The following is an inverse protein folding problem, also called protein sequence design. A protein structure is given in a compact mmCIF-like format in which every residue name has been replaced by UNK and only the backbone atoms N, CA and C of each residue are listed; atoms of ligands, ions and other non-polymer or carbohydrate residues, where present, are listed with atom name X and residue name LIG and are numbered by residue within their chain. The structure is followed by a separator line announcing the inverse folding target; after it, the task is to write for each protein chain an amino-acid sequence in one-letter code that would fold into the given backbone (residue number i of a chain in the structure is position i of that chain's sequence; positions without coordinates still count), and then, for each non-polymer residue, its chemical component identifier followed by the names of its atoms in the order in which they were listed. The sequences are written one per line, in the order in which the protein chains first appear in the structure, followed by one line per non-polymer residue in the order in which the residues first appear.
data_IF_162205411991
#
_entry.id   IF_162205411991
#
_cell.length_a   1.000
_cell.length_b   1.000
_cell.length_c   1.000
_cell.angle_alpha   90.00
_cell.angle_beta   90.00
_cell.angle_gamma   90.00
#
_symmetry.space_group_name_H-M   'P 1'
#
loop_
_entity.id
_entity.type
_entity.pdbx_description
1 polymer ?
2 non-polymer ?
3 non-polymer ?
4 water ?
#
# COMPACT_ATOMS: atom_id res chain seq x y z
N UNK A 1 -13.95 -13.63 -18.02
CA UNK A 1 -15.36 -13.86 -18.45
C UNK A 1 -16.10 -12.54 -18.63
N UNK A 2 -15.80 -11.58 -17.76
CA UNK A 2 -16.39 -10.23 -17.81
C UNK A 2 -15.47 -9.27 -18.57
N UNK A 3 -16.06 -8.30 -19.28
CA UNK A 3 -15.30 -7.44 -20.19
C UNK A 3 -15.27 -5.93 -19.85
N UNK A 4 -16.05 -5.55 -18.85
CA UNK A 4 -16.04 -4.17 -18.33
C UNK A 4 -14.88 -3.99 -17.35
N UNK A 5 -14.31 -2.79 -17.29
CA UNK A 5 -13.35 -2.48 -16.25
C UNK A 5 -14.13 -2.35 -14.95
N UNK A 6 -13.69 -3.07 -13.93
CA UNK A 6 -14.32 -2.99 -12.61
C UNK A 6 -13.45 -2.08 -11.77
N UNK A 7 -13.97 -0.88 -11.51
CA UNK A 7 -13.27 0.11 -10.71
C UNK A 7 -13.94 0.26 -9.34
N UNK A 8 -13.13 0.42 -8.29
CA UNK A 8 -13.64 0.79 -6.96
C UNK A 8 -13.56 2.30 -6.81
N UNK A 9 -14.61 2.90 -6.26
CA UNK A 9 -14.60 4.30 -5.88
C UNK A 9 -14.86 4.35 -4.39
N UNK A 10 -13.89 4.88 -3.63
CA UNK A 10 -13.95 4.87 -2.17
C UNK A 10 -13.14 6.01 -1.56
N UNK A 11 -13.64 6.54 -0.44
CA UNK A 11 -12.87 7.46 0.40
C UNK A 11 -12.69 6.81 1.78
N UNK A 12 -11.47 6.75 2.28
CA UNK A 12 -11.20 6.15 3.59
C UNK A 12 -10.20 6.94 4.41
N UNK A 13 -10.24 6.75 5.73
CA UNK A 13 -9.28 7.40 6.62
C UNK A 13 -8.03 6.56 6.86
N UNK A 14 -7.12 7.05 7.71
CA UNK A 14 -5.83 6.40 7.97
C UNK A 14 -5.91 4.98 8.57
N UNK A 15 -7.09 4.61 9.09
CA UNK A 15 -7.33 3.25 9.56
C UNK A 15 -8.37 2.52 8.70
N UNK A 16 -8.58 3.00 7.48
CA UNK A 16 -9.50 2.37 6.51
C UNK A 16 -10.98 2.51 6.88
N UNK A 17 -11.28 3.39 7.82
CA UNK A 17 -12.68 3.68 8.17
C UNK A 17 -13.36 4.38 6.99
N UNK A 18 -14.53 3.87 6.59
CA UNK A 18 -15.37 4.49 5.56
C UNK A 18 -16.76 4.90 6.11
N UNK A 19 -17.13 4.37 7.27
CA UNK A 19 -18.48 4.61 7.80
C UNK A 19 -18.64 4.58 9.31
N UNK A 20 -19.66 5.30 9.76
CA UNK A 20 -20.03 5.36 11.17
C UNK A 20 -21.54 5.47 11.25
N UNK A 21 -22.15 4.58 12.03
CA UNK A 21 -23.60 4.57 12.23
C UNK A 21 -24.38 4.71 10.92
N UNK A 22 -23.97 3.93 9.91
CA UNK A 22 -24.64 3.86 8.61
C UNK A 22 -24.62 5.17 7.82
N UNK A 23 -23.60 5.99 8.11
CA UNK A 23 -23.39 7.25 7.39
C UNK A 23 -21.89 7.50 7.20
N UNK A 24 -21.55 8.62 6.56
CA UNK A 24 -20.17 9.05 6.38
C UNK A 24 -19.66 9.79 7.61
N UNK A 25 -18.43 9.49 8.07
CA UNK A 25 -17.90 10.13 9.28
C UNK A 25 -17.44 11.58 9.07
N UNK A 26 -17.30 12.00 7.82
CA UNK A 26 -16.79 13.35 7.50
C UNK A 26 -17.67 14.01 6.45
N UNK A 27 -17.44 15.30 6.23
CA UNK A 27 -18.10 16.04 5.17
C UNK A 27 -17.04 16.77 4.34
N UNK A 28 -16.88 16.35 3.09
CA UNK A 28 -15.95 16.99 2.18
C UNK A 28 -16.63 17.23 0.84
N UNK A 29 -17.25 18.41 0.67
CA UNK A 29 -17.93 18.77 -0.59
C UNK A 29 -17.03 18.69 -1.81
N UNK A 30 -15.78 19.13 -1.68
CA UNK A 30 -14.82 19.06 -2.80
C UNK A 30 -14.51 17.62 -3.23
N UNK A 31 -14.42 16.70 -2.27
CA UNK A 31 -14.18 15.30 -2.55
C UNK A 31 -15.39 14.67 -3.26
N UNK A 32 -16.59 15.08 -2.85
CA UNK A 32 -17.83 14.68 -3.51
C UNK A 32 -17.87 15.12 -4.97
N UNK A 33 -17.38 16.33 -5.24
CA UNK A 33 -17.35 16.86 -6.62
C UNK A 33 -16.41 16.05 -7.49
N UNK A 34 -15.27 15.67 -6.94
CA UNK A 34 -14.35 14.76 -7.62
C UNK A 34 -15.04 13.42 -7.93
N UNK A 35 -15.80 12.91 -6.97
CA UNK A 35 -16.60 11.70 -7.16
C UNK A 35 -17.59 11.84 -8.31
N UNK A 36 -18.32 12.96 -8.37
CA UNK A 36 -19.31 13.22 -9.43
C UNK A 36 -18.62 13.31 -10.78
N UNK A 37 -17.56 14.11 -10.84
CA UNK A 37 -16.76 14.28 -12.05
C UNK A 37 -16.21 12.95 -12.59
N UNK A 38 -15.69 12.10 -11.71
CA UNK A 38 -15.07 10.84 -12.12
C UNK A 38 -16.09 9.78 -12.55
N UNK A 39 -17.26 9.76 -11.91
CA UNK A 39 -18.24 8.70 -12.15
C UNK A 39 -19.34 9.05 -13.15
N UNK A 40 -19.42 10.32 -13.56
CA UNK A 40 -20.50 10.76 -14.44
C UNK A 40 -20.57 9.92 -15.71
N UNK A 41 -21.77 9.47 -16.05
CA UNK A 41 -22.00 8.68 -17.26
C UNK A 41 -21.60 7.22 -17.19
N UNK A 42 -21.34 6.72 -15.98
CA UNK A 42 -20.94 5.31 -15.76
C UNK A 42 -21.78 4.65 -14.67
N UNK A 43 -22.02 3.33 -14.77
CA UNK A 43 -22.89 2.72 -13.77
C UNK A 43 -22.27 2.75 -12.37
N UNK A 44 -23.12 3.02 -11.36
CA UNK A 44 -22.74 2.91 -9.95
C UNK A 44 -23.35 1.66 -9.36
N UNK A 45 -22.50 0.84 -8.76
CA UNK A 45 -22.93 -0.39 -8.11
C UNK A 45 -22.88 -0.16 -6.61
N UNK A 46 -24.04 -0.22 -5.95
CA UNK A 46 -24.04 0.08 -4.51
C UNK A 46 -24.79 -0.92 -3.65
N UNK A 47 -24.23 -1.19 -2.47
CA UNK A 47 -24.87 -2.10 -1.52
C UNK A 47 -26.22 -1.53 -1.12
N UNK A 48 -27.17 -2.40 -0.80
CA UNK A 48 -28.51 -1.94 -0.41
C UNK A 48 -28.49 -0.87 0.67
N UNK A 49 -27.70 -1.09 1.74
CA UNK A 49 -27.57 -0.13 2.83
C UNK A 49 -26.98 1.21 2.37
N UNK A 50 -25.91 1.16 1.58
CA UNK A 50 -25.35 2.35 0.97
C UNK A 50 -26.42 3.13 0.20
N UNK A 51 -27.13 2.46 -0.70
CA UNK A 51 -28.16 3.13 -1.48
C UNK A 51 -29.24 3.81 -0.63
N UNK A 52 -29.73 3.13 0.40
CA UNK A 52 -30.85 3.67 1.19
C UNK A 52 -30.45 4.90 2.02
N UNK A 53 -29.17 4.99 2.37
CA UNK A 53 -28.62 6.16 3.03
C UNK A 53 -28.53 7.33 2.05
N UNK A 54 -28.11 7.04 0.81
CA UNK A 54 -28.11 8.05 -0.24
C UNK A 54 -29.54 8.57 -0.43
N UNK A 55 -30.47 7.64 -0.68
CA UNK A 55 -31.91 7.93 -0.56
C UNK A 55 -32.64 8.28 -1.85
N UNK A 56 -31.88 8.39 -2.95
CA UNK A 56 -32.42 8.82 -4.24
C UNK A 56 -31.50 8.33 -5.37
N UNK A 57 -32.06 8.11 -6.58
CA UNK A 57 -31.20 7.83 -7.72
C UNK A 57 -30.29 9.01 -8.05
N UNK A 58 -29.01 8.73 -8.32
CA UNK A 58 -28.07 9.77 -8.72
C UNK A 58 -28.17 9.99 -10.24
N UNK A 59 -28.38 11.26 -10.67
CA UNK A 59 -28.68 11.57 -12.08
C UNK A 59 -27.55 11.22 -13.06
N UNK A 60 -27.93 10.88 -14.30
CA UNK A 60 -26.97 10.65 -15.39
C UNK A 60 -26.08 9.43 -15.26
N UNK A 61 -26.56 8.42 -14.53
CA UNK A 61 -25.84 7.17 -14.29
C UNK A 61 -26.85 6.04 -14.09
N UNK A 62 -26.49 4.83 -14.51
CA UNK A 62 -27.26 3.64 -14.16
C UNK A 62 -27.04 3.34 -12.67
N UNK A 63 -28.10 3.35 -11.89
CA UNK A 63 -28.00 3.03 -10.48
C UNK A 63 -28.36 1.56 -10.25
N UNK A 64 -27.37 0.79 -9.79
CA UNK A 64 -27.57 -0.63 -9.56
C UNK A 64 -27.40 -0.95 -8.08
N UNK A 65 -28.48 -1.44 -7.48
CA UNK A 65 -28.50 -1.77 -6.06
C UNK A 65 -28.34 -3.28 -5.88
N UNK A 66 -27.46 -3.66 -4.97
CA UNK A 66 -27.15 -5.08 -4.70
C UNK A 66 -27.78 -5.52 -3.39
N UNK A 67 -28.67 -6.51 -3.49
CA UNK A 67 -29.47 -7.00 -2.36
C UNK A 67 -29.77 -8.48 -2.55
N UNK A 68 -30.01 -9.19 -1.44
CA UNK A 68 -30.44 -10.59 -1.48
C UNK A 68 -31.96 -10.69 -1.55
N UNK A 69 -32.62 -9.55 -1.32
CA UNK A 69 -34.07 -9.42 -1.38
C UNK A 69 -34.61 -9.45 -2.81
N UNK A 70 -35.23 -10.57 -3.18
CA UNK A 70 -35.75 -10.76 -4.55
C UNK A 70 -37.05 -9.98 -4.84
N UNK A 71 -37.63 -9.35 -3.80
CA UNK A 71 -38.81 -8.50 -3.98
C UNK A 71 -38.51 -7.00 -3.96
N UNK A 72 -37.23 -6.65 -3.82
CA UNK A 72 -36.78 -5.27 -3.70
C UNK A 72 -36.88 -4.53 -5.03
N UNK A 73 -37.55 -3.38 -5.01
CA UNK A 73 -37.67 -2.51 -6.19
C UNK A 73 -37.58 -1.05 -5.79
N UNK A 74 -36.86 -0.27 -6.59
CA UNK A 74 -36.78 1.19 -6.43
C UNK A 74 -36.95 1.88 -7.78
N UNK A 75 -37.84 2.88 -7.82
CA UNK A 75 -38.08 3.69 -9.02
C UNK A 75 -36.78 4.35 -9.50
N UNK A 76 -36.47 4.17 -10.77
CA UNK A 76 -35.30 4.78 -11.41
C UNK A 76 -33.98 4.07 -11.13
N UNK A 77 -34.08 2.84 -10.64
CA UNK A 77 -32.92 2.05 -10.21
C UNK A 77 -33.02 0.63 -10.72
N UNK A 78 -31.88 0.02 -10.99
CA UNK A 78 -31.83 -1.39 -11.33
C UNK A 78 -31.39 -2.20 -10.13
N UNK A 79 -31.86 -3.44 -10.06
CA UNK A 79 -31.63 -4.28 -8.89
C UNK A 79 -30.93 -5.58 -9.30
N UNK A 80 -29.81 -5.86 -8.64
CA UNK A 80 -29.08 -7.10 -8.84
C UNK A 80 -28.93 -7.82 -7.50
N UNK A 81 -28.74 -9.14 -7.56
CA UNK A 81 -28.71 -9.96 -6.36
C UNK A 81 -27.41 -10.75 -6.24
N UNK A 82 -26.50 -10.51 -7.18
CA UNK A 82 -25.21 -11.20 -7.16
C UNK A 82 -24.22 -10.49 -8.06
N UNK A 83 -22.95 -10.88 -7.92
CA UNK A 83 -21.88 -10.40 -8.80
C UNK A 83 -22.21 -10.70 -10.26
N UNK A 84 -22.64 -11.93 -10.53
CA UNK A 84 -22.90 -12.39 -11.90
C UNK A 84 -24.05 -11.64 -12.54
N UNK A 85 -25.07 -11.36 -11.74
CA UNK A 85 -26.20 -10.56 -12.21
C UNK A 85 -25.75 -9.13 -12.57
N UNK A 86 -24.88 -8.55 -11.75
CA UNK A 86 -24.28 -7.24 -12.08
C UNK A 86 -23.52 -7.33 -13.40
N UNK A 87 -22.71 -8.38 -13.55
CA UNK A 87 -21.95 -8.61 -14.77
C UNK A 87 -22.84 -8.79 -16.02
N UNK A 88 -23.95 -9.51 -15.87
CA UNK A 88 -24.94 -9.59 -16.94
C UNK A 88 -25.52 -8.21 -17.30
N UNK A 89 -26.05 -7.49 -16.31
CA UNK A 89 -26.58 -6.14 -16.53
C UNK A 89 -25.56 -5.16 -17.15
N UNK A 90 -24.29 -5.36 -16.87
CA UNK A 90 -23.26 -4.41 -17.32
C UNK A 90 -22.34 -5.00 -18.38
N UNK A 91 -22.79 -6.04 -19.06
CA UNK A 91 -21.92 -6.79 -19.98
C UNK A 91 -21.34 -5.95 -21.14
N UNK A 92 -22.05 -4.89 -21.51
CA UNK A 92 -21.65 -4.01 -22.61
C UNK A 92 -21.06 -2.67 -22.18
N UNK A 93 -20.91 -2.49 -20.87
CA UNK A 93 -20.33 -1.27 -20.32
C UNK A 93 -18.81 -1.35 -20.44
N UNK A 94 -18.17 -0.21 -20.60
CA UNK A 94 -16.72 -0.17 -20.65
C UNK A 94 -16.13 -0.17 -19.24
N UNK A 95 -16.79 0.57 -18.33
CA UNK A 95 -16.30 0.71 -16.97
C UNK A 95 -17.46 0.86 -16.01
N UNK A 96 -17.39 0.16 -14.88
CA UNK A 96 -18.36 0.32 -13.80
C UNK A 96 -17.65 0.67 -12.50
N UNK A 97 -18.35 1.43 -11.64
CA UNK A 97 -17.82 1.85 -10.36
C UNK A 97 -18.51 1.18 -9.19
N UNK A 98 -17.76 0.36 -8.47
CA UNK A 98 -18.21 -0.22 -7.22
C UNK A 98 -18.13 0.90 -6.20
N UNK A 99 -19.30 1.30 -5.71
CA UNK A 99 -19.50 2.51 -4.94
C UNK A 99 -19.67 2.29 -3.43
N UNK A 100 -19.54 1.04 -2.98
CA UNK A 100 -19.67 0.71 -1.55
C UNK A 100 -21.03 0.18 -1.14
N UNK A 101 -21.23 -0.17 0.14
CA UNK A 101 -20.23 -0.06 1.19
C UNK A 101 -19.32 -1.26 1.31
N UNK A 102 -18.94 -1.59 2.55
CA UNK A 102 -17.92 -2.60 2.82
C UNK A 102 -18.32 -4.00 2.34
N UNK A 103 -19.55 -4.40 2.61
CA UNK A 103 -20.00 -5.72 2.15
C UNK A 103 -19.88 -5.83 0.65
N UNK A 104 -20.27 -4.76 -0.06
CA UNK A 104 -20.17 -4.74 -1.52
C UNK A 104 -18.72 -4.61 -2.04
N UNK A 105 -17.84 -3.91 -1.31
CA UNK A 105 -16.41 -3.91 -1.66
C UNK A 105 -15.81 -5.29 -1.50
N UNK A 106 -16.20 -6.00 -0.44
CA UNK A 106 -15.77 -7.39 -0.20
C UNK A 106 -16.26 -8.30 -1.32
N UNK A 107 -17.51 -8.10 -1.74
CA UNK A 107 -18.12 -8.92 -2.79
C UNK A 107 -17.32 -8.89 -4.07
N UNK A 108 -16.95 -7.69 -4.49
CA UNK A 108 -16.36 -7.49 -5.82
C UNK A 108 -14.84 -7.46 -5.80
N UNK A 109 -14.25 -7.65 -4.62
CA UNK A 109 -12.80 -7.58 -4.42
C UNK A 109 -11.97 -8.48 -5.33
N UNK A 110 -12.42 -9.74 -5.57
CA UNK A 110 -11.61 -10.57 -6.47
C UNK A 110 -11.56 -10.07 -7.92
N UNK A 111 -12.42 -9.12 -8.28
CA UNK A 111 -12.56 -8.72 -9.69
C UNK A 111 -12.07 -7.30 -10.02
N UNK A 112 -11.69 -6.53 -9.00
CA UNK A 112 -11.31 -5.12 -9.18
C UNK A 112 -10.05 -4.94 -10.04
N UNK A 113 -10.14 -4.06 -11.03
CA UNK A 113 -9.06 -3.80 -11.99
C UNK A 113 -8.42 -2.45 -11.74
N UNK A 114 -9.18 -1.53 -11.16
CA UNK A 114 -8.76 -0.15 -10.98
C UNK A 114 -9.30 0.41 -9.67
N UNK A 115 -8.45 1.13 -8.94
CA UNK A 115 -8.82 1.64 -7.65
C UNK A 115 -8.72 3.17 -7.56
N UNK A 116 -9.86 3.83 -7.42
CA UNK A 116 -9.86 5.27 -7.12
C UNK A 116 -10.12 5.43 -5.64
N UNK A 117 -9.04 5.70 -4.90
CA UNK A 117 -9.12 5.75 -3.46
C UNK A 117 -8.64 7.10 -2.95
N UNK A 118 -9.54 7.78 -2.23
CA UNK A 118 -9.18 9.00 -1.53
C UNK A 118 -8.71 8.63 -0.13
N UNK A 119 -7.56 9.14 0.26
CA UNK A 119 -7.02 8.81 1.57
C UNK A 119 -7.05 10.06 2.45
N UNK A 120 -7.80 9.99 3.54
CA UNK A 120 -8.01 11.13 4.41
C UNK A 120 -7.11 11.00 5.63
N UNK A 121 -6.29 12.03 5.83
CA UNK A 121 -5.23 12.01 6.84
C UNK A 121 -5.77 12.40 8.22
N UNK A 122 -6.61 11.53 8.74
CA UNK A 122 -7.28 11.75 10.00
C UNK A 122 -7.79 10.39 10.46
N UNK A 123 -7.86 10.19 11.78
CA UNK A 123 -8.37 8.96 12.32
C UNK A 123 -9.74 9.21 12.95
N UNK A 124 -10.80 8.81 12.25
CA UNK A 124 -12.18 8.99 12.73
C UNK A 124 -12.64 7.81 13.59
N UNK A 125 -13.65 8.06 14.41
CA UNK A 125 -14.39 6.97 15.04
C UNK A 125 -15.29 6.38 13.97
N UNK A 126 -15.29 5.05 13.87
CA UNK A 126 -16.13 4.39 12.89
C UNK A 126 -16.37 2.93 13.19
N UNK A 127 -17.25 2.34 12.38
CA UNK A 127 -17.63 0.94 12.55
C UNK A 127 -17.53 0.15 11.25
N UNK A 128 -17.36 0.86 10.14
CA UNK A 128 -17.29 0.23 8.82
C UNK A 128 -15.97 0.55 8.13
N UNK A 129 -15.36 -0.47 7.53
CA UNK A 129 -13.98 -0.42 7.04
C UNK A 129 -13.84 -0.91 5.60
N UNK A 130 -12.93 -0.29 4.86
CA UNK A 130 -12.56 -0.76 3.53
C UNK A 130 -11.66 -1.99 3.70
N UNK A 131 -11.91 -3.06 2.93
CA UNK A 131 -11.07 -4.27 3.11
C UNK A 131 -9.59 -4.03 2.81
N UNK A 132 -8.74 -4.82 3.45
CA UNK A 132 -7.31 -4.81 3.19
C UNK A 132 -7.06 -5.31 1.77
N UNK A 133 -6.06 -4.72 1.11
CA UNK A 133 -5.69 -5.14 -0.24
C UNK A 133 -4.20 -5.37 -0.36
N UNK A 134 -3.85 -6.46 -1.04
CA UNK A 134 -2.49 -6.73 -1.45
C UNK A 134 -2.31 -5.98 -2.76
N UNK A 135 -1.39 -5.02 -2.77
CA UNK A 135 -1.18 -4.13 -3.92
C UNK A 135 -0.07 -4.62 -4.85
N UNK A 136 0.42 -5.84 -4.59
CA UNK A 136 1.37 -6.51 -5.49
C UNK A 136 0.76 -6.59 -6.88
N UNK A 137 1.57 -6.19 -7.87
CA UNK A 137 1.14 -6.06 -9.28
C UNK A 137 0.06 -4.99 -9.52
N UNK A 138 0.10 -3.93 -8.70
CA UNK A 138 -0.64 -2.68 -8.95
C UNK A 138 0.35 -1.53 -9.03
N UNK A 139 0.01 -0.50 -9.79
CA UNK A 139 0.80 0.72 -9.90
C UNK A 139 -0.04 1.98 -9.70
N UNK A 140 0.45 2.89 -8.87
CA UNK A 140 -0.15 4.20 -8.76
C UNK A 140 0.02 4.94 -10.09
N UNK A 141 -1.09 5.38 -10.68
CA UNK A 141 -1.05 6.07 -11.97
C UNK A 141 -1.50 7.53 -11.86
N UNK A 142 -1.98 7.90 -10.68
CA UNK A 142 -2.38 9.27 -10.39
C UNK A 142 -2.39 9.53 -8.89
N UNK A 143 -1.94 10.73 -8.52
CA UNK A 143 -1.99 11.19 -7.14
C UNK A 143 -2.02 12.71 -7.13
N UNK A 144 -2.90 13.27 -6.31
CA UNK A 144 -3.07 14.73 -6.22
C UNK A 144 -3.62 15.08 -4.85
N UNK A 145 -3.16 16.20 -4.30
CA UNK A 145 -3.68 16.71 -3.02
C UNK A 145 -5.07 17.28 -3.21
N UNK A 146 -5.99 16.88 -2.33
CA UNK A 146 -7.33 17.44 -2.32
C UNK A 146 -7.33 18.86 -1.77
N UNK A 147 -8.39 19.60 -2.04
CA UNK A 147 -8.54 20.95 -1.54
C UNK A 147 -8.90 20.96 -0.05
N UNK A 148 -8.02 21.52 0.76
CA UNK A 148 -8.30 21.76 2.17
C UNK A 148 -8.57 23.25 2.35
N UNK A 149 -9.76 23.57 2.86
CA UNK A 149 -10.18 24.95 3.14
C UNK A 149 -11.23 24.96 4.24
N UNK A 150 -11.87 26.11 4.45
CA UNK A 150 -12.91 26.28 5.48
C UNK A 150 -14.06 25.29 5.32
N UNK A 151 -14.41 24.95 4.08
CA UNK A 151 -15.51 24.00 3.81
C UNK A 151 -15.05 22.53 3.71
N UNK A 152 -13.73 22.31 3.66
CA UNK A 152 -13.15 20.96 3.56
C UNK A 152 -12.02 20.80 4.57
N UNK A 153 -12.37 20.54 5.83
CA UNK A 153 -11.47 20.77 6.95
C UNK A 153 -10.45 19.67 7.26
N UNK A 154 -10.25 18.71 6.36
CA UNK A 154 -9.21 17.69 6.56
C UNK A 154 -8.19 17.69 5.41
N UNK A 155 -7.02 17.12 5.67
CA UNK A 155 -6.01 16.91 4.62
C UNK A 155 -6.31 15.55 4.01
N UNK A 156 -6.34 15.49 2.68
CA UNK A 156 -6.66 14.26 1.96
C UNK A 156 -6.05 14.29 0.56
N UNK A 157 -5.82 13.10 0.00
CA UNK A 157 -5.23 12.96 -1.31
C UNK A 157 -6.04 11.98 -2.15
N UNK A 158 -6.18 12.30 -3.44
CA UNK A 158 -6.73 11.39 -4.44
C UNK A 158 -5.62 10.48 -4.96
N UNK A 159 -5.88 9.18 -4.94
CA UNK A 159 -5.00 8.18 -5.53
C UNK A 159 -5.78 7.32 -6.53
N UNK A 160 -5.13 6.96 -7.63
CA UNK A 160 -5.64 5.98 -8.56
C UNK A 160 -4.58 4.90 -8.78
N UNK A 161 -4.97 3.64 -8.58
CA UNK A 161 -4.11 2.50 -8.83
C UNK A 161 -4.71 1.62 -9.93
N UNK A 162 -3.87 1.14 -10.83
CA UNK A 162 -4.28 0.17 -11.85
C UNK A 162 -3.60 -1.19 -11.67
N UNK A 163 -4.37 -2.26 -11.79
CA UNK A 163 -3.83 -3.61 -11.70
C UNK A 163 -3.00 -3.90 -12.94
N UNK A 164 -1.81 -4.47 -12.72
CA UNK A 164 -0.93 -4.91 -13.80
C UNK A 164 -1.33 -6.31 -14.23
N UNK A 165 -1.88 -6.40 -15.43
CA UNK A 165 -2.50 -7.63 -15.91
C UNK A 165 -2.19 -7.89 -17.39
N UNK B 1 18.45 -23.89 -2.21
CA UNK B 1 18.60 -24.64 -0.91
C UNK B 1 17.76 -24.04 0.22
N UNK B 2 17.75 -22.71 0.31
CA UNK B 2 16.93 -21.98 1.28
C UNK B 2 15.56 -21.67 0.68
N UNK B 3 14.53 -21.66 1.52
CA UNK B 3 13.17 -21.51 1.02
C UNK B 3 12.38 -20.35 1.63
N UNK B 4 13.08 -19.48 2.35
CA UNK B 4 12.51 -18.19 2.73
C UNK B 4 12.71 -17.21 1.57
N UNK B 5 11.76 -16.30 1.39
CA UNK B 5 11.94 -15.22 0.45
C UNK B 5 12.95 -14.27 1.09
N UNK B 6 14.02 -13.97 0.36
CA UNK B 6 15.03 -13.03 0.83
C UNK B 6 14.71 -11.67 0.20
N UNK B 7 14.22 -10.75 1.02
CA UNK B 7 13.86 -9.40 0.53
C UNK B 7 14.84 -8.37 1.05
N UNK B 8 15.17 -7.40 0.20
CA UNK B 8 15.93 -6.22 0.64
C UNK B 8 14.97 -5.09 0.99
N UNK B 9 15.19 -4.46 2.14
CA UNK B 9 14.47 -3.24 2.52
C UNK B 9 15.52 -2.12 2.60
N UNK B 10 15.37 -1.10 1.76
CA UNK B 10 16.35 -0.03 1.66
C UNK B 10 15.74 1.29 1.17
N UNK B 11 16.30 2.40 1.63
CA UNK B 11 15.97 3.72 1.11
C UNK B 11 17.26 4.37 0.63
N UNK B 12 17.26 4.82 -0.62
CA UNK B 12 18.47 5.42 -1.21
C UNK B 12 18.16 6.66 -2.04
N UNK B 13 19.18 7.50 -2.22
CA UNK B 13 19.05 8.72 -3.01
C UNK B 13 19.42 8.50 -4.49
N UNK B 14 19.37 9.56 -5.28
CA UNK B 14 19.63 9.50 -6.72
C UNK B 14 20.99 8.88 -7.11
N UNK B 15 21.96 8.95 -6.19
CA UNK B 15 23.29 8.35 -6.40
C UNK B 15 23.53 7.10 -5.52
N UNK B 16 22.44 6.49 -5.06
CA UNK B 16 22.47 5.27 -4.26
C UNK B 16 23.05 5.46 -2.84
N UNK B 17 23.16 6.70 -2.38
CA UNK B 17 23.63 6.97 -1.03
C UNK B 17 22.59 6.47 -0.04
N UNK B 18 23.04 5.71 0.96
CA UNK B 18 22.18 5.27 2.05
C UNK B 18 22.62 5.79 3.42
N UNK B 19 23.87 6.24 3.52
CA UNK B 19 24.39 6.69 4.80
C UNK B 19 25.47 7.74 4.78
N UNK B 20 25.52 8.52 5.86
CA UNK B 20 26.55 9.53 6.06
C UNK B 20 26.97 9.52 7.52
N UNK B 21 28.28 9.37 7.76
CA UNK B 21 28.85 9.31 9.11
C UNK B 21 28.12 8.34 10.03
N UNK B 22 27.91 7.12 9.54
CA UNK B 22 27.28 6.02 10.30
C UNK B 22 25.84 6.33 10.76
N UNK B 23 25.17 7.18 10.01
CA UNK B 23 23.77 7.52 10.26
C UNK B 23 23.05 7.72 8.94
N UNK B 24 21.75 8.00 9.00
CA UNK B 24 20.94 8.31 7.84
C UNK B 24 21.08 9.79 7.46
N UNK B 25 21.21 10.09 6.15
CA UNK B 25 21.39 11.49 5.71
C UNK B 25 20.12 12.33 5.70
N UNK B 26 18.97 11.70 5.86
CA UNK B 26 17.67 12.38 5.79
C UNK B 26 16.77 11.90 6.91
N UNK B 27 15.66 12.60 7.11
CA UNK B 27 14.65 12.21 8.09
C UNK B 27 13.27 12.24 7.46
N UNK B 28 12.71 11.05 7.25
CA UNK B 28 11.40 10.90 6.67
C UNK B 28 10.55 10.00 7.56
N UNK B 29 9.82 10.59 8.53
CA UNK B 29 8.93 9.80 9.41
C UNK B 29 7.91 8.94 8.66
N UNK B 30 7.33 9.49 7.59
CA UNK B 30 6.36 8.74 6.81
C UNK B 30 6.98 7.51 6.12
N UNK B 31 8.21 7.66 5.64
CA UNK B 31 8.95 6.53 5.02
C UNK B 31 9.22 5.45 6.06
N UNK B 32 9.54 5.87 7.28
CA UNK B 32 9.79 4.97 8.40
C UNK B 32 8.52 4.18 8.78
N UNK B 33 7.38 4.86 8.74
CA UNK B 33 6.07 4.25 8.97
C UNK B 33 5.76 3.16 7.93
N UNK B 34 6.11 3.40 6.67
CA UNK B 34 6.01 2.39 5.60
C UNK B 34 6.91 1.18 5.90
N UNK B 35 8.12 1.45 6.38
CA UNK B 35 9.06 0.42 6.80
C UNK B 35 8.51 -0.46 7.94
N UNK B 36 7.93 0.16 8.97
CA UNK B 36 7.35 -0.55 10.11
C UNK B 36 6.22 -1.48 9.67
N UNK B 37 5.35 -0.96 8.80
CA UNK B 37 4.18 -1.67 8.31
C UNK B 37 4.57 -2.86 7.43
N UNK B 38 5.50 -2.62 6.51
CA UNK B 38 5.96 -3.65 5.59
C UNK B 38 6.69 -4.79 6.31
N UNK B 39 7.47 -4.45 7.33
CA UNK B 39 8.36 -5.45 7.97
C UNK B 39 7.78 -6.12 9.23
N UNK B 40 6.67 -5.58 9.74
CA UNK B 40 6.05 -6.08 10.96
C UNK B 40 5.80 -7.57 10.89
N UNK B 41 6.23 -8.28 11.93
CA UNK B 41 6.04 -9.72 12.04
C UNK B 41 6.99 -10.58 11.22
N UNK B 42 8.09 -9.98 10.73
CA UNK B 42 9.08 -10.67 9.90
C UNK B 42 10.51 -10.39 10.38
N UNK B 43 11.43 -11.36 10.22
CA UNK B 43 12.78 -11.10 10.74
C UNK B 43 13.49 -9.97 10.02
N UNK B 44 14.20 -9.15 10.80
CA UNK B 44 15.09 -8.12 10.27
C UNK B 44 16.53 -8.58 10.39
N UNK B 45 17.26 -8.56 9.28
CA UNK B 45 18.66 -8.95 9.27
C UNK B 45 19.49 -7.69 9.15
N UNK B 46 20.30 -7.37 10.16
CA UNK B 46 21.05 -6.13 10.08
C UNK B 46 22.53 -6.26 10.37
N UNK B 47 23.32 -5.48 9.63
CA UNK B 47 24.77 -5.40 9.86
C UNK B 47 25.00 -4.92 11.28
N UNK B 48 26.10 -5.34 11.89
CA UNK B 48 26.41 -4.95 13.28
C UNK B 48 26.39 -3.43 13.43
N UNK B 49 27.01 -2.72 12.49
CA UNK B 49 27.05 -1.26 12.54
C UNK B 49 25.66 -0.64 12.42
N UNK B 50 24.87 -1.11 11.47
CA UNK B 50 23.46 -0.72 11.38
C UNK B 50 22.75 -0.91 12.73
N UNK B 51 22.84 -2.11 13.29
CA UNK B 51 22.16 -2.36 14.56
C UNK B 51 22.56 -1.40 15.68
N UNK B 52 23.86 -1.17 15.85
CA UNK B 52 24.32 -0.36 16.98
C UNK B 52 23.91 1.11 16.88
N UNK B 53 23.72 1.60 15.65
CA UNK B 53 23.18 2.93 15.40
C UNK B 53 21.70 2.97 15.78
N UNK B 54 20.95 1.93 15.40
CA UNK B 54 19.56 1.82 15.82
C UNK B 54 19.48 1.85 17.35
N UNK B 55 20.21 0.95 18.00
CA UNK B 55 20.48 1.04 19.44
C UNK B 55 19.59 0.22 20.36
N UNK B 56 18.56 -0.40 19.79
CA UNK B 56 17.58 -1.14 20.58
C UNK B 56 16.89 -2.18 19.70
N UNK B 57 16.42 -3.30 20.29
CA UNK B 57 15.61 -4.23 19.51
C UNK B 57 14.31 -3.57 19.01
N UNK B 58 13.97 -3.77 17.75
CA UNK B 58 12.70 -3.30 17.19
C UNK B 58 11.59 -4.30 17.52
N UNK B 59 10.49 -3.84 18.13
CA UNK B 59 9.44 -4.71 18.66
C UNK B 59 8.68 -5.50 17.59
N UNK B 60 8.20 -6.69 17.96
CA UNK B 60 7.35 -7.50 17.08
C UNK B 60 8.04 -8.09 15.85
N UNK B 61 9.35 -8.32 15.95
CA UNK B 61 10.17 -8.89 14.88
C UNK B 61 11.37 -9.59 15.48
N UNK B 62 11.83 -10.67 14.84
CA UNK B 62 13.11 -11.29 15.19
C UNK B 62 14.22 -10.35 14.72
N UNK B 63 15.05 -9.88 15.65
CA UNK B 63 16.18 -9.04 15.31
C UNK B 63 17.46 -9.85 15.22
N UNK B 64 18.01 -9.95 14.00
CA UNK B 64 19.20 -10.74 13.76
C UNK B 64 20.37 -9.86 13.34
N UNK B 65 21.41 -9.85 14.17
CA UNK B 65 22.59 -9.03 13.94
C UNK B 65 23.70 -9.87 13.33
N UNK B 66 24.31 -9.36 12.25
CA UNK B 66 25.37 -10.07 11.55
C UNK B 66 26.73 -9.45 11.89
N UNK B 67 27.61 -10.28 12.44
CA UNK B 67 28.92 -9.85 12.93
C UNK B 67 29.92 -11.02 12.84
N UNK B 68 31.20 -10.70 12.68
CA UNK B 68 32.27 -11.72 12.70
C UNK B 68 32.69 -12.02 14.13
N UNK B 69 32.26 -11.16 15.05
CA UNK B 69 32.57 -11.27 16.48
C UNK B 69 31.80 -12.43 17.14
N UNK B 70 32.51 -13.51 17.45
CA UNK B 70 31.89 -14.71 18.01
C UNK B 70 31.53 -14.58 19.51
N UNK B 71 31.94 -13.47 20.13
CA UNK B 71 31.57 -13.19 21.51
C UNK B 71 30.49 -12.12 21.66
N UNK B 72 29.96 -11.66 20.52
CA UNK B 72 28.95 -10.60 20.48
C UNK B 72 27.57 -11.10 20.94
N UNK B 73 27.00 -10.40 21.92
CA UNK B 73 25.66 -10.71 22.45
C UNK B 73 24.89 -9.42 22.72
N UNK B 74 23.60 -9.43 22.38
CA UNK B 74 22.69 -8.34 22.71
C UNK B 74 21.36 -8.91 23.21
N UNK B 75 20.89 -8.38 24.33
CA UNK B 75 19.62 -8.75 24.94
C UNK B 75 18.46 -8.53 23.98
N UNK B 76 17.66 -9.56 23.76
CA UNK B 76 16.47 -9.49 22.90
C UNK B 76 16.78 -9.56 21.41
N UNK B 77 17.99 -10.00 21.07
CA UNK B 77 18.46 -10.09 19.68
C UNK B 77 19.13 -11.43 19.44
N UNK B 78 19.08 -11.88 18.20
CA UNK B 78 19.81 -13.07 17.79
C UNK B 78 21.04 -12.67 17.01
N UNK B 79 22.10 -13.45 17.15
CA UNK B 79 23.37 -13.13 16.49
C UNK B 79 23.77 -14.22 15.50
N UNK B 80 24.03 -13.81 14.26
CA UNK B 80 24.57 -14.69 13.24
C UNK B 80 25.91 -14.16 12.76
N UNK B 81 26.72 -15.04 12.15
CA UNK B 81 28.08 -14.69 11.77
C UNK B 81 28.34 -14.98 10.30
N UNK B 82 27.28 -15.40 9.59
CA UNK B 82 27.40 -15.69 8.17
C UNK B 82 26.03 -15.78 7.53
N UNK B 83 26.02 -15.79 6.21
CA UNK B 83 24.80 -15.97 5.43
C UNK B 83 24.15 -17.30 5.81
N UNK B 84 24.95 -18.36 5.87
CA UNK B 84 24.43 -19.70 6.13
C UNK B 84 23.79 -19.80 7.51
N UNK B 85 24.42 -19.16 8.50
CA UNK B 85 23.88 -19.15 9.85
C UNK B 85 22.55 -18.40 9.89
N UNK B 86 22.44 -17.31 9.12
CA UNK B 86 21.16 -16.61 8.98
C UNK B 86 20.12 -17.54 8.37
N UNK B 87 20.52 -18.26 7.31
CA UNK B 87 19.63 -19.22 6.66
C UNK B 87 19.17 -20.34 7.59
N UNK B 88 20.08 -20.83 8.44
CA UNK B 88 19.73 -21.81 9.46
C UNK B 88 18.69 -21.25 10.42
N UNK B 89 19.00 -20.09 11.02
CA UNK B 89 18.10 -19.43 11.96
C UNK B 89 16.72 -19.12 11.37
N UNK B 90 16.67 -18.86 10.07
CA UNK B 90 15.45 -18.45 9.39
C UNK B 90 14.88 -19.52 8.44
N UNK B 91 15.28 -20.78 8.63
CA UNK B 91 14.93 -21.85 7.69
C UNK B 91 13.43 -22.05 7.50
N UNK B 92 12.64 -21.76 8.52
CA UNK B 92 11.18 -21.98 8.49
C UNK B 92 10.38 -20.71 8.24
N UNK B 93 11.09 -19.60 8.00
CA UNK B 93 10.45 -18.31 7.84
C UNK B 93 9.91 -18.16 6.44
N UNK B 94 8.80 -17.44 6.34
CA UNK B 94 8.15 -17.13 5.06
C UNK B 94 8.97 -16.14 4.25
N UNK B 95 9.42 -15.08 4.93
CA UNK B 95 10.11 -13.98 4.29
C UNK B 95 11.01 -13.31 5.30
N UNK B 96 12.20 -12.93 4.87
CA UNK B 96 13.11 -12.17 5.74
C UNK B 96 13.51 -10.86 5.03
N UNK B 97 13.75 -9.82 5.83
CA UNK B 97 14.14 -8.51 5.33
C UNK B 97 15.60 -8.17 5.64
N UNK B 98 16.41 -8.07 4.59
CA UNK B 98 17.78 -7.62 4.73
C UNK B 98 17.72 -6.09 4.86
N UNK B 99 18.08 -5.63 6.05
CA UNK B 99 17.77 -4.28 6.51
C UNK B 99 18.98 -3.35 6.45
N UNK B 100 20.08 -3.82 5.88
CA UNK B 100 21.31 -3.01 5.76
C UNK B 100 22.33 -3.21 6.86
N UNK B 101 23.49 -2.56 6.78
CA UNK B 101 23.79 -1.57 5.74
C UNK B 101 24.47 -2.14 4.52
N UNK B 102 25.40 -1.37 3.95
CA UNK B 102 25.99 -1.73 2.66
C UNK B 102 26.73 -3.06 2.67
N UNK B 103 27.50 -3.32 3.73
CA UNK B 103 28.26 -4.57 3.82
C UNK B 103 27.31 -5.76 3.85
N UNK B 104 26.23 -5.63 4.61
CA UNK B 104 25.21 -6.69 4.67
C UNK B 104 24.39 -6.81 3.38
N UNK B 105 24.11 -5.70 2.68
CA UNK B 105 23.46 -5.78 1.36
C UNK B 105 24.36 -6.51 0.37
N UNK B 106 25.67 -6.20 0.40
CA UNK B 106 26.67 -6.89 -0.43
C UNK B 106 26.71 -8.37 -0.11
N UNK B 107 26.68 -8.70 1.17
CA UNK B 107 26.70 -10.11 1.63
C UNK B 107 25.57 -10.94 1.05
N UNK B 108 24.37 -10.39 1.08
CA UNK B 108 23.19 -11.17 0.71
C UNK B 108 22.77 -11.00 -0.74
N UNK B 109 23.50 -10.15 -1.48
CA UNK B 109 23.16 -9.80 -2.87
C UNK B 109 22.93 -11.00 -3.82
N UNK B 110 23.76 -12.06 -3.71
CA UNK B 110 23.51 -13.19 -4.62
C UNK B 110 22.19 -13.93 -4.37
N UNK B 111 21.54 -13.66 -3.23
CA UNK B 111 20.36 -14.44 -2.82
C UNK B 111 19.03 -13.68 -2.82
N UNK B 112 19.07 -12.38 -3.08
CA UNK B 112 17.88 -11.53 -3.02
C UNK B 112 16.82 -11.91 -4.07
N UNK B 113 15.58 -12.06 -3.61
CA UNK B 113 14.45 -12.47 -4.47
C UNK B 113 13.52 -11.30 -4.73
N UNK B 114 13.47 -10.36 -3.78
CA UNK B 114 12.52 -9.26 -3.81
C UNK B 114 13.17 -7.97 -3.28
N UNK B 115 12.92 -6.86 -3.97
CA UNK B 115 13.54 -5.57 -3.59
C UNK B 115 12.50 -4.51 -3.26
N UNK B 116 12.48 -4.08 -1.99
CA UNK B 116 11.65 -2.95 -1.57
C UNK B 116 12.60 -1.77 -1.47
N UNK B 117 12.57 -0.91 -2.48
CA UNK B 117 13.49 0.20 -2.57
C UNK B 117 12.76 1.53 -2.63
N UNK B 118 13.03 2.38 -1.65
CA UNK B 118 12.52 3.73 -1.68
C UNK B 118 13.57 4.58 -2.40
N UNK B 119 13.12 5.31 -3.43
CA UNK B 119 14.03 6.16 -4.18
C UNK B 119 13.76 7.62 -3.85
N UNK B 120 14.75 8.28 -3.27
CA UNK B 120 14.63 9.67 -2.85
C UNK B 120 15.26 10.61 -3.90
N UNK B 121 14.45 11.54 -4.38
CA UNK B 121 14.80 12.40 -5.50
C UNK B 121 15.59 13.61 -5.02
N UNK B 122 16.79 13.34 -4.53
CA UNK B 122 17.69 14.34 -3.96
C UNK B 122 19.09 13.71 -3.98
N UNK B 123 20.12 14.54 -4.10
CA UNK B 123 21.50 14.08 -4.02
C UNK B 123 22.13 14.55 -2.72
N UNK B 124 22.21 13.64 -1.75
CA UNK B 124 22.82 13.93 -0.43
C UNK B 124 24.34 13.74 -0.46
N UNK B 125 25.03 14.42 0.43
CA UNK B 125 26.41 14.08 0.76
C UNK B 125 26.35 12.79 1.55
N UNK B 126 27.20 11.83 1.22
CA UNK B 126 27.23 10.55 1.91
C UNK B 126 28.50 9.77 1.67
N UNK B 127 28.68 8.71 2.46
CA UNK B 127 29.86 7.87 2.37
C UNK B 127 29.52 6.39 2.15
N UNK B 128 28.24 6.05 2.32
CA UNK B 128 27.80 4.67 2.22
C UNK B 128 26.73 4.51 1.15
N UNK B 129 26.87 3.46 0.34
CA UNK B 129 26.10 3.28 -0.89
C UNK B 129 25.44 1.92 -1.00
N UNK B 130 24.25 1.89 -1.58
CA UNK B 130 23.59 0.64 -1.94
C UNK B 130 24.30 0.08 -3.17
N UNK B 131 24.59 -1.24 -3.19
CA UNK B 131 25.31 -1.80 -4.34
C UNK B 131 24.52 -1.70 -5.64
N UNK B 132 25.23 -1.51 -6.74
CA UNK B 132 24.63 -1.37 -8.05
C UNK B 132 24.13 -2.72 -8.51
N UNK B 133 22.88 -2.77 -8.94
CA UNK B 133 22.29 -4.02 -9.40
C UNK B 133 21.94 -3.92 -10.88
N UNK B 134 22.08 -5.02 -11.58
CA UNK B 134 21.57 -5.10 -12.93
C UNK B 134 20.10 -5.50 -12.81
N UNK B 135 19.22 -4.60 -13.26
CA UNK B 135 17.77 -4.76 -13.10
C UNK B 135 17.05 -5.38 -14.31
N UNK B 136 17.79 -6.11 -15.15
CA UNK B 136 17.22 -6.72 -16.36
C UNK B 136 16.31 -7.92 -16.07
N UNK B 137 16.68 -8.75 -15.09
CA UNK B 137 15.86 -9.90 -14.69
C UNK B 137 14.73 -9.54 -13.70
N UNK B 138 14.61 -8.24 -13.39
CA UNK B 138 13.71 -7.78 -12.34
C UNK B 138 12.49 -7.07 -12.90
N UNK B 139 11.34 -7.33 -12.28
CA UNK B 139 10.07 -6.74 -12.69
C UNK B 139 9.50 -5.84 -11.58
N UNK B 140 9.11 -4.61 -11.93
CA UNK B 140 8.44 -3.72 -10.98
C UNK B 140 7.01 -4.18 -10.75
N UNK B 141 6.68 -4.50 -9.50
CA UNK B 141 5.34 -5.00 -9.16
C UNK B 141 4.52 -4.01 -8.33
N UNK B 142 5.16 -2.91 -7.91
CA UNK B 142 4.49 -1.85 -7.17
C UNK B 142 5.30 -0.58 -7.24
N UNK B 143 4.61 0.55 -7.41
CA UNK B 143 5.20 1.88 -7.31
C UNK B 143 4.13 2.86 -6.79
N UNK B 144 4.54 3.74 -5.88
CA UNK B 144 3.65 4.72 -5.29
C UNK B 144 4.49 5.92 -4.82
N UNK B 145 3.90 7.11 -4.91
CA UNK B 145 4.57 8.33 -4.47
C UNK B 145 4.50 8.38 -2.95
N UNK B 146 5.64 8.70 -2.33
CA UNK B 146 5.65 8.93 -0.89
C UNK B 146 5.03 10.27 -0.54
N UNK B 147 4.63 10.42 0.71
CA UNK B 147 4.08 11.67 1.20
C UNK B 147 5.16 12.73 1.37
N UNK B 148 5.05 13.82 0.63
CA UNK B 148 5.91 14.98 0.82
C UNK B 148 5.09 16.07 1.50
N UNK B 149 5.53 16.49 2.68
CA UNK B 149 4.89 17.59 3.44
C UNK B 149 5.93 18.29 4.34
N UNK B 150 5.45 19.13 5.26
CA UNK B 150 6.32 19.88 6.18
C UNK B 150 7.24 19.00 7.01
N UNK B 151 6.78 17.79 7.34
CA UNK B 151 7.57 16.83 8.12
C UNK B 151 8.38 15.85 7.25
N UNK B 152 8.12 15.85 5.95
CA UNK B 152 8.78 14.94 5.01
C UNK B 152 9.24 15.72 3.78
N UNK B 153 10.39 16.41 3.90
CA UNK B 153 10.71 17.51 2.99
C UNK B 153 11.41 17.13 1.69
N UNK B 154 11.35 15.87 1.27
CA UNK B 154 11.87 15.48 -0.03
C UNK B 154 10.80 14.77 -0.84
N UNK B 155 10.98 14.71 -2.15
CA UNK B 155 10.16 13.91 -3.04
C UNK B 155 10.82 12.52 -3.10
N UNK B 156 10.00 11.48 -2.94
CA UNK B 156 10.47 10.10 -2.94
C UNK B 156 9.34 9.13 -3.32
N UNK B 157 9.72 7.98 -3.87
CA UNK B 157 8.76 6.98 -4.33
C UNK B 157 9.11 5.60 -3.77
N UNK B 158 8.08 4.83 -3.44
CA UNK B 158 8.24 3.42 -3.03
C UNK B 158 8.16 2.55 -4.26
N UNK B 159 9.14 1.67 -4.42
CA UNK B 159 9.18 0.71 -5.51
C UNK B 159 9.37 -0.69 -4.93
N UNK B 160 8.70 -1.67 -5.53
CA UNK B 160 8.93 -3.06 -5.21
C UNK B 160 9.24 -3.81 -6.53
N UNK B 161 10.36 -4.55 -6.54
CA UNK B 161 10.74 -5.37 -7.68
C UNK B 161 10.82 -6.83 -7.26
N UNK B 162 10.35 -7.72 -8.12
CA UNK B 162 10.44 -9.15 -7.87
C UNK B 162 11.33 -9.78 -8.93
N UNK B 163 12.17 -10.71 -8.51
CA UNK B 163 13.02 -11.46 -9.44
C UNK B 163 12.18 -12.49 -10.18
N UNK B 164 12.34 -12.52 -11.50
CA UNK B 164 11.71 -13.54 -12.33
C UNK B 164 12.57 -14.80 -12.31
N UNK B 165 12.15 -15.80 -11.54
CA UNK B 165 12.96 -17.02 -11.31
C UNK B 165 12.75 -18.07 -12.40
X LIG C 1 -23.46 -2.12 2.06
X LIG C 1 -22.31 -2.96 1.66
X LIG C 1 -23.58 -0.86 1.32
X LIG C 1 -24.83 -2.93 1.90
X LIG C 1 -24.98 -4.16 2.56
X LIG C 1 -26.13 -4.89 1.88
X LIG C 1 -25.71 -5.31 0.60
X LIG C 1 -26.61 -6.15 2.58
X LIG C 1 -27.48 -5.89 3.65
X LIG C 1 -27.34 -6.82 1.43
X LIG C 1 -28.60 -6.21 1.20
X LIG C 1 -26.40 -6.49 0.26
X LIG C 1 -25.46 -7.63 0.10
X LIG C 1 -24.35 -7.91 0.83
X LIG C 1 -23.81 -9.06 0.36
X LIG C 1 -24.56 -9.51 -0.67
X LIG C 1 -24.47 -10.63 -1.49
X LIG C 1 -23.49 -11.51 -1.37
X LIG C 1 -25.43 -10.81 -2.47
X LIG C 1 -26.46 -9.92 -2.64
X LIG C 1 -26.54 -8.82 -1.80
X LIG C 1 -25.61 -8.62 -0.83
X LIG C 1 -23.40 -1.93 3.65
X LIG C 1 -22.22 -1.70 4.70
X LIG C 1 -22.81 -1.63 6.06
X LIG C 1 -21.14 -2.66 4.42
X LIG C 1 -21.69 -0.24 4.25
X LIG C 1 -22.45 0.91 4.56
X LIG C 1 -21.57 1.91 5.29
X LIG C 1 -20.43 2.26 4.50
X LIG C 1 -22.35 3.18 5.53
X LIG C 1 -21.84 3.74 6.72
X LIG C 1 -21.94 4.04 4.36
X LIG C 1 -22.09 5.43 4.60
X LIG C 1 -20.48 3.65 4.20
X LIG C 1 -19.94 3.94 2.88
X LIG C 1 -18.83 4.75 2.81
X LIG C 1 -18.24 5.04 1.59
X LIG C 1 -16.96 5.82 1.52
X LIG C 1 -16.29 5.93 0.30
X LIG C 1 -16.47 6.39 2.63
X LIG C 1 -18.79 4.50 0.43
X LIG C 1 -19.92 3.68 0.51
X LIG C 1 -20.49 3.39 1.75
X LIG C 1 -29.99 -6.78 1.81
X LIG C 1 -29.87 -6.73 3.32
X LIG C 1 -31.13 -5.91 1.37
X LIG C 1 -30.22 -8.21 1.41
X LIG D 1 -15.97 7.32 -2.93
X LIG D 1 -15.36 8.46 -2.57
X LIG D 1 -15.96 9.31 -1.73
X LIG D 1 -17.18 9.07 -1.20
X LIG D 1 -17.82 7.89 -1.56
X LIG D 1 -17.19 7.01 -2.45
X LIG D 1 -18.59 11.13 -0.99
X LIG D 1 -25.03 9.04 3.07
X LIG D 1 -14.15 8.77 -3.03
X LIG D 1 -17.79 5.86 -2.81
X LIG D 1 -20.24 7.38 -0.54
X LIG D 1 -19.12 7.60 -1.01
X LIG D 1 -23.92 12.41 -4.83
X LIG D 1 -23.05 11.32 -4.80
X LIG D 1 -24.70 12.70 -3.72
X LIG D 1 -22.95 10.53 -3.65
X LIG D 1 -24.60 11.91 -2.57
X LIG D 1 -23.46 8.51 0.95
X LIG D 1 -22.68 9.02 -1.26
X LIG D 1 -24.50 10.29 -0.31
X LIG D 1 -17.76 10.11 -0.23
X LIG D 1 -21.57 7.11 0.04
X LIG D 1 -25.29 9.81 1.87
X LIG D 1 -22.59 8.26 -0.10
X LIG D 1 -24.42 9.53 0.85
X LIG D 1 -23.72 10.82 -2.53
X LIG D 1 -23.63 10.04 -1.38
X LIG E 1 26.73 -2.67 8.12
X LIG E 1 26.63 -3.33 6.81
X LIG E 1 25.39 -2.36 8.63
X LIG E 1 27.56 -3.56 9.16
X LIG E 1 28.92 -3.80 8.93
X LIG E 1 29.32 -4.90 9.91
X LIG E 1 28.72 -6.11 9.52
X LIG E 1 30.81 -5.19 9.94
X LIG E 1 31.50 -4.26 10.77
X LIG E 1 30.81 -6.60 10.49
X LIG E 1 30.57 -6.62 11.88
X LIG E 1 29.56 -7.20 9.88
X LIG E 1 29.91 -8.02 8.71
X LIG E 1 30.18 -7.58 7.42
X LIG E 1 30.46 -8.66 6.66
X LIG E 1 30.35 -9.77 7.41
X LIG E 1 30.52 -11.12 7.12
X LIG E 1 30.86 -11.49 5.89
X LIG E 1 30.35 -12.06 8.10
X LIG E 1 30.00 -11.66 9.38
X LIG E 1 29.83 -10.32 9.66
X LIG E 1 30.00 -9.39 8.70
X LIG E 1 27.68 -1.37 8.00
X LIG E 1 27.87 -0.25 6.86
X LIG E 1 28.85 0.74 7.40
X LIG E 1 28.13 -0.88 5.56
X LIG E 1 26.41 0.43 6.74
X LIG E 1 25.94 1.28 7.77
X LIG E 1 25.53 2.62 7.17
X LIG E 1 24.45 2.47 6.29
X LIG E 1 25.04 3.58 8.25
X LIG E 1 25.37 4.89 7.86
X LIG E 1 23.54 3.38 8.25
X LIG E 1 22.87 4.52 8.71
X LIG E 1 23.29 3.14 6.77
X LIG E 1 22.05 2.37 6.46
X LIG E 1 21.15 2.96 5.61
X LIG E 1 19.97 2.29 5.28
X LIG E 1 18.99 2.91 4.33
X LIG E 1 17.92 2.15 3.84
X LIG E 1 19.11 4.18 3.96
X LIG E 1 19.73 1.01 5.82
X LIG E 1 20.66 0.43 6.69
X LIG E 1 21.83 1.12 7.00
X LIG E 1 31.77 -6.74 12.94
X LIG E 1 32.69 -5.58 12.69
X LIG E 1 31.18 -6.67 14.33
X LIG E 1 32.50 -8.04 12.73
X LIG F 1 14.91 0.69 4.49
X LIG F 1 14.10 1.75 4.28
X LIG F 1 14.18 2.82 5.07
X LIG F 1 15.07 2.87 6.08
X LIG F 1 15.92 1.80 6.31
X LIG F 1 15.82 0.68 5.48
X LIG F 1 15.99 5.15 6.21
X LIG F 1 20.46 5.32 13.10
X LIG F 1 13.21 1.72 3.29
X LIG F 1 16.59 -0.40 5.61
X LIG F 1 17.66 2.01 8.32
X LIG F 1 16.86 1.91 7.38
X LIG F 1 12.37 2.40 13.60
X LIG F 1 13.02 1.51 12.74
X LIG F 1 12.99 3.58 13.99
X LIG F 1 14.31 1.82 12.29
X LIG F 1 14.28 3.89 13.52
X LIG F 1 18.84 3.83 11.34
X LIG F 1 16.76 2.62 11.10
X LIG F 1 17.02 4.22 12.88
X LIG F 1 15.10 4.15 6.93
X LIG F 1 18.62 2.15 9.43
X LIG F 1 19.03 5.43 13.18
X LIG F 1 18.06 2.89 10.66
X LIG F 1 18.32 4.50 12.46
X LIG F 1 14.94 3.01 12.66
X LIG F 1 16.23 3.29 12.20
#
# INVERSE_FOLDING_TARGET
HHHMRVSFMVAMDENRVIGKDNNLPWRLPSELQYVKKTTMGHPLIMGRKNYEAIGRPLPGRRNIIVTRNEGYHVEGCEVAHSVEEVFELCKNEEEIFIFGGAQIYDLFLPYVDKLYITKIHHAFEGDTFFPEMDMTNWKEVFVEKGLTDEKNPYTYYYHVYEKQQ
HHHMRVSFMVAMDENRVIGKDNNLPWRLPSELQYVKKTTMGHPLIMGRKNYEAIGRPLPGRRNIIVTRNEGYHVEGCEVAHSVEEVFELCKNEEEIFIFGGAQIYDLFLPYVDKLYITKIHHAFEGDTFFPEMDMTNWKEVFVEKGLTDEKNPYTYYYHVYEKQQ
NAP PA O1A O2A O5B C5B C4B O4B C3B O3B C2B O2B C1B N9A C8A N7A C5A C6A N6A N1A C2A N3A C4A O3 PN O1N O2N O5D C5D C4D O4D C3D O3D C2D O2D C1D N1N C2N C3N C7N O7N N7N C4N C5N C6N P2B O1X O2X O3X
7DR N1 C2 N3 C4 C5 C6 CAA CAB NAC NAD CAE CAF CAG CAH CAI CAJ CAK CAL CAM CAN CAO CAP OAS CAU CAW CAX CAY
NAP PA O1A O2A O5B C5B C4B O4B C3B O3B C2B O2B C1B N9A C8A N7A C5A C6A N6A N1A C2A N3A C4A O3 PN O1N O2N O5D C5D C4D O4D C3D O3D C2D O2D C1D N1N C2N C3N C7N O7N N7N C4N C5N C6N P2B O1X O2X O3X
7DR N1 C2 N3 C4 C5 C6 CAA CAB NAC NAD CAE CAF CAG CAH CAI CAJ CAK CAL CAM CAN CAO CAP OAS CAU CAW CAX CAY
#
